data_IF_198403472183
#
_entry.id   IF_198403472183
#
_cell.length_a   1.000
_cell.length_b   1.000
_cell.length_c   1.000
_cell.angle_alpha   90.00
_cell.angle_beta   90.00
_cell.angle_gamma   90.00
#
_symmetry.space_group_name_H-M   'P 1'
#
loop_
_entity.id
_entity.type
_entity.pdbx_description
1 polymer ?
#
# COMPACT_ATOMS: atom_id res chain seq x y z
N UNK A 1 22.53 11.84 -0.30
CA UNK A 1 22.49 10.74 -1.42
C UNK A 1 22.33 9.06 -0.97
N UNK A 2 21.51 8.29 -0.85
CA UNK A 2 21.46 6.99 0.20
C UNK A 2 20.87 5.96 -0.95
N UNK A 3 21.43 4.69 -1.23
CA UNK A 3 20.99 4.23 -1.89
C UNK A 3 19.80 3.08 -1.25
N UNK A 4 19.24 2.70 -1.82
CA UNK A 4 17.46 1.83 -1.16
C UNK A 4 17.80 0.54 -2.26
N UNK A 5 17.75 -0.53 -1.51
CA UNK A 5 17.31 -1.69 -2.34
C UNK A 5 16.93 -2.78 -1.49
N UNK A 6 16.56 -4.29 -1.67
CA UNK A 6 16.28 -5.27 -1.29
C UNK A 6 16.46 -6.56 -1.87
N UNK A 7 17.33 -7.42 -0.50
CA UNK A 7 17.93 -9.14 -1.40
C UNK A 7 16.78 -9.83 -0.41
N UNK A 8 16.41 -10.85 -1.41
CA UNK A 8 15.74 -11.67 -1.08
C UNK A 8 16.46 -13.28 -1.85
N UNK A 9 16.92 -14.18 -0.90
CA UNK A 9 17.46 -15.23 -1.00
C UNK A 9 16.72 -16.34 -0.98
N UNK A 10 16.69 -17.35 -1.81
CA UNK A 10 16.44 -18.49 -1.81
C UNK A 10 17.13 -20.13 -1.84
N UNK A 11 17.01 -21.00 -1.71
CA UNK A 11 17.58 -22.27 -1.85
C UNK A 11 18.26 -22.21 -3.60
N UNK A 12 17.26 -21.60 -4.67
CA UNK A 12 17.58 -21.79 -5.81
C UNK A 12 18.01 -20.75 -7.25
N UNK A 13 18.33 -19.33 -5.72
CA UNK A 13 18.34 -18.39 -6.47
C UNK A 13 18.32 -16.74 -5.53
N UNK A 14 19.44 -16.11 -5.82
CA UNK A 14 18.95 -14.43 -4.94
C UNK A 14 18.71 -13.72 -6.11
N UNK A 15 17.96 -12.68 -5.62
CA UNK A 15 17.84 -11.24 -6.26
C UNK A 15 17.79 -10.41 -5.47
N UNK A 16 18.06 -9.39 -6.45
CA UNK A 16 18.52 -7.93 -5.72
C UNK A 16 17.06 -7.03 -6.70
N UNK A 17 16.50 -6.27 -5.71
CA UNK A 17 15.87 -5.02 -6.49
C UNK A 17 16.26 -3.57 -5.97
N UNK A 18 16.42 -2.81 -6.76
CA UNK A 18 16.76 -0.99 -6.62
C UNK A 18 15.52 -0.60 -6.43
N UNK A 19 15.53 0.19 -5.12
CA UNK A 19 14.39 1.50 -5.28
C UNK A 19 14.91 2.55 -5.69
N UNK A 20 16.10 3.12 -4.98
CA UNK A 20 16.85 4.48 -5.25
C UNK A 20 18.05 3.81 -5.29
N UNK A 21 18.86 4.84 -6.07
CA UNK A 21 20.22 4.80 -6.42
C UNK A 21 20.79 3.76 -7.70
N UNK A 22 21.79 3.23 -7.03
CA UNK A 22 22.51 2.19 -7.93
C UNK A 22 23.40 1.06 -7.09
N UNK A 23 22.89 0.15 -7.35
CA UNK A 23 23.60 -1.16 -7.05
C UNK A 23 24.71 -2.14 -7.80
N UNK A 24 25.76 -2.46 -7.69
CA UNK A 24 27.00 -3.30 -8.68
C UNK A 24 26.65 -4.76 -8.24
N UNK A 25 25.99 -5.55 -8.37
CA UNK A 25 26.13 -6.94 -8.27
C UNK A 25 27.36 -7.89 -8.74
N UNK A 26 28.18 -8.35 -8.26
CA UNK A 26 28.67 -9.72 -8.74
C UNK A 26 28.08 -11.12 -8.67
N UNK A 27 27.70 -11.77 -9.88
CA UNK A 27 27.39 -13.19 -9.68
C UNK A 27 28.95 -14.46 -9.07
N UNK A 28 28.75 -14.90 -7.99
CA UNK A 28 29.79 -15.53 -7.73
C UNK A 28 30.55 -16.80 -8.19
N UNK A 29 29.25 -16.87 -8.80
CA UNK A 29 29.67 -18.28 -9.71
C UNK A 29 30.26 -18.68 -10.71
N UNK A 30 30.39 -16.97 -11.50
CA UNK A 30 31.29 -17.05 -12.80
C UNK A 30 31.84 -15.60 -13.15
N UNK A 31 31.89 -14.44 -11.62
CA UNK A 31 32.33 -13.63 -11.62
C UNK A 31 31.39 -12.75 -12.59
N UNK A 32 30.53 -12.68 -13.48
CA UNK A 32 29.46 -12.00 -14.03
C UNK A 32 29.18 -10.77 -13.34
N UNK A 33 29.20 -9.43 -13.40
CA UNK A 33 28.84 -8.29 -13.20
C UNK A 33 27.70 -7.71 -13.37
N UNK A 34 26.79 -7.06 -13.02
CA UNK A 34 25.55 -6.20 -13.37
C UNK A 34 25.54 -5.10 -12.48
N UNK A 35 25.33 -4.28 -13.19
CA UNK A 35 24.95 -2.45 -12.77
C UNK A 35 23.39 -2.51 -12.51
N UNK A 36 22.43 -2.55 -11.92
CA UNK A 36 20.90 -2.64 -11.20
C UNK A 36 20.75 -1.08 -10.81
N UNK A 37 20.32 -0.41 -11.83
CA UNK A 37 19.59 1.00 -11.51
C UNK A 37 18.01 1.16 -10.81
N UNK A 38 18.09 2.23 -10.16
CA UNK A 38 16.17 2.36 -9.84
C UNK A 38 15.45 1.71 -10.13
N UNK A 39 14.33 1.29 -10.05
CA UNK A 39 13.80 0.64 -10.37
C UNK A 39 13.48 -0.54 -11.05
N UNK A 40 15.05 -1.03 -11.18
CA UNK A 40 15.21 -2.67 -11.82
C UNK A 40 15.66 -3.54 -11.02
N UNK A 41 15.66 -4.57 -11.79
CA UNK A 41 15.80 -6.45 -10.83
C UNK A 41 16.91 -6.72 -11.32
N UNK A 42 17.47 -7.94 -10.54
CA UNK A 42 18.95 -8.52 -11.15
C UNK A 42 18.39 -10.27 -10.41
N UNK A 43 18.83 -11.35 -10.77
CA UNK A 43 18.31 -12.56 -10.57
C UNK A 43 19.47 -13.26 -10.93
N UNK A 44 20.28 -13.82 -9.88
CA UNK A 44 21.30 -14.43 -9.97
C UNK A 44 20.38 -16.02 -9.32
N UNK A 45 20.71 -17.02 -10.48
CA UNK A 45 20.00 -18.50 -10.21
C UNK A 45 21.17 -19.34 -10.17
N UNK A 46 21.33 -20.24 -9.46
CA UNK A 46 21.79 -21.09 -9.05
C UNK A 46 22.80 -21.67 -10.32
N UNK A 47 21.83 -22.07 -11.86
CA UNK A 47 22.18 -22.47 -12.91
C UNK A 47 22.59 -21.26 -13.72
N UNK A 48 24.11 -21.61 -14.19
CA UNK A 48 24.67 -20.39 -14.74
C UNK A 48 23.67 -20.13 -16.36
N UNK A 49 23.46 -21.20 -17.21
CA UNK A 49 22.64 -20.52 -17.98
C UNK A 49 21.62 -19.99 -17.99
N UNK A 50 21.08 -19.08 -17.27
CA UNK A 50 20.12 -18.48 -16.58
C UNK A 50 20.80 -16.82 -17.06
N UNK A 51 20.40 -15.55 -17.26
CA UNK A 51 20.46 -14.55 -18.02
C UNK A 51 20.91 -13.52 -16.58
N UNK A 52 22.22 -13.50 -16.42
CA UNK A 52 22.18 -12.45 -15.66
C UNK A 52 22.47 -10.96 -15.92
N UNK A 53 21.02 -10.52 -15.97
CA UNK A 53 20.73 -9.08 -16.35
C UNK A 53 19.97 -8.30 -16.00
N UNK A 54 20.29 -7.24 -15.52
CA UNK A 54 19.20 -6.21 -14.84
C UNK A 54 18.06 -6.19 -16.11
N UNK A 55 17.14 -6.02 -15.28
CA UNK A 55 15.63 -6.06 -15.95
C UNK A 55 14.91 -4.85 -15.50
N UNK A 56 14.37 -4.14 -16.52
CA UNK A 56 13.49 -3.35 -15.62
C UNK A 56 12.48 -4.05 -14.69
N UNK A 57 11.53 -3.61 -13.17
CA UNK A 57 10.59 -4.24 -12.07
C UNK A 57 9.57 -4.62 -12.63
N UNK A 58 9.50 -4.42 -14.28
CA UNK A 58 7.94 -4.55 -15.12
C UNK A 58 7.41 -2.92 -14.97
N UNK A 59 6.11 -3.09 -15.62
CA UNK A 59 5.65 -1.92 -15.65
C UNK A 59 4.89 -1.65 -14.22
N UNK A 60 5.22 -0.86 -13.52
CA UNK A 60 4.76 -0.52 -12.12
C UNK A 60 3.96 0.92 -12.24
N UNK A 61 2.67 0.73 -11.87
CA UNK A 61 2.29 2.01 -11.61
C UNK A 61 2.40 2.87 -10.25
N UNK A 62 2.73 4.13 -10.09
CA UNK A 62 2.75 4.88 -8.76
C UNK A 62 1.82 5.65 -8.60
N UNK A 63 0.43 5.42 -9.12
CA UNK A 63 -0.94 6.33 -8.87
C UNK A 63 -1.59 4.82 -8.99
N UNK A 64 -2.59 5.14 -7.76
CA UNK A 64 -3.99 4.23 -7.81
C UNK A 64 -4.65 4.81 -7.10
N UNK A 65 -6.05 4.21 -7.75
CA UNK A 65 -7.34 5.10 -6.95
C UNK A 65 -8.15 3.84 -6.89
N UNK A 66 -9.09 3.93 -5.89
CA UNK A 66 -10.05 2.73 -5.71
C UNK A 66 -11.31 2.50 -6.49
N UNK A 67 -11.50 1.44 -7.00
CA UNK A 67 -12.19 1.19 -7.81
C UNK A 67 -13.60 -0.13 -7.44
N UNK A 68 -14.27 0.85 -6.86
CA UNK A 68 -15.80 -0.22 -6.12
C UNK A 68 -16.31 -0.53 -6.91
N UNK A 69 -16.98 -1.77 -6.62
CA UNK A 69 -16.78 -2.91 -5.75
C UNK A 69 -15.43 -3.65 -6.08
N UNK A 70 -14.97 -3.85 -7.21
CA UNK A 70 -13.43 -4.27 -7.62
C UNK A 70 -11.97 -4.39 -6.56
N UNK A 71 -11.94 -3.72 -6.07
CA UNK A 71 -11.13 -3.59 -5.09
C UNK A 71 -11.19 -4.22 -3.34
N UNK A 72 -12.42 -3.87 -3.49
CA UNK A 72 -13.02 -3.85 -1.94
C UNK A 72 -12.73 -5.12 -1.12
N UNK A 73 -12.51 -5.62 -0.14
CA UNK A 73 -12.39 -6.97 0.57
C UNK A 73 -13.89 -6.91 1.93
N UNK A 74 -13.78 -5.58 2.23
CA UNK A 74 -14.55 -5.34 3.53
C UNK A 74 -15.16 -4.17 3.46
N UNK A 75 -16.27 -3.89 3.85
CA UNK A 75 -17.12 -2.66 3.94
C UNK A 75 -18.26 -3.32 3.06
N UNK A 76 -19.34 -2.32 3.01
CA UNK A 76 -20.65 -2.49 2.48
C UNK A 76 -20.29 -1.45 1.32
N UNK A 77 -21.25 -1.54 0.00
CA UNK A 77 -21.50 -0.52 -0.89
C UNK A 77 -22.86 0.16 -0.58
N UNK A 78 -22.77 1.22 -0.76
CA UNK A 78 -24.03 2.03 -0.78
C UNK A 78 -24.05 3.37 -1.82
N UNK A 79 -25.22 3.51 -2.44
CA UNK A 79 -25.67 4.50 -2.97
C UNK A 79 -26.48 5.73 -2.93
N UNK A 80 -25.45 6.87 -3.06
CA UNK A 80 -26.05 8.22 -2.29
C UNK A 80 -27.38 8.05 -1.35
N UNK A 81 -26.30 8.53 0.31
CA UNK A 81 -27.64 9.56 1.26
C UNK A 81 -28.55 10.60 1.03
N UNK A 82 -29.33 10.73 1.63
CA UNK A 82 -29.93 11.70 1.73
C UNK A 82 -29.15 13.27 1.96
N UNK A 83 -28.87 14.30 0.84
CA UNK A 83 -27.84 15.24 1.02
C UNK A 83 -26.83 14.83 0.34
N UNK A 84 -26.32 13.61 -0.04
CA UNK A 84 -24.91 12.96 -0.41
C UNK A 84 -25.07 12.88 -2.03
N UNK A 85 -24.21 13.28 -3.22
CA UNK A 85 -24.14 12.67 -4.73
C UNK A 85 -24.48 11.32 -4.91
N UNK A 86 -25.12 11.28 -6.01
CA UNK A 86 -25.26 9.85 -6.65
C UNK A 86 -24.18 9.01 -7.04
N UNK A 87 -23.26 9.08 -5.86
CA UNK A 87 -21.45 8.40 -6.15
C UNK A 87 -21.83 7.24 -5.12
N UNK A 88 -21.10 5.93 -5.71
CA UNK A 88 -20.83 5.04 -5.45
C UNK A 88 -19.85 4.92 -4.05
N UNK A 89 -20.38 4.57 -2.97
CA UNK A 89 -19.37 5.13 -1.65
C UNK A 89 -19.38 3.44 -1.00
N UNK A 90 -17.88 3.21 -0.54
CA UNK A 90 -18.24 2.18 0.41
C UNK A 90 -17.83 2.43 2.21
N UNK A 91 -19.16 1.92 2.52
CA UNK A 91 -19.33 1.86 4.09
C UNK A 91 -18.71 0.92 5.06
N UNK A 92 -18.45 0.81 6.03
CA UNK A 92 -17.22 0.22 6.90
C UNK A 92 -18.54 -1.00 7.59
N UNK A 93 -17.36 -1.62 8.24
CA UNK A 93 -18.49 -3.43 8.73
C UNK A 93 -18.20 -3.39 10.00
N UNK A 94 -18.49 -4.10 10.72
CA UNK A 94 -18.23 -4.70 11.56
C UNK A 94 -17.41 -6.13 11.86
N UNK A 95 -16.34 -5.54 12.00
CA UNK A 95 -15.12 -6.96 12.20
C UNK A 95 -14.72 -7.62 13.13
N UNK A 96 -14.94 -9.10 13.13
CA UNK A 96 -14.94 -10.03 14.08
C UNK A 96 -14.00 -10.62 14.15
N UNK A 97 -12.72 -10.85 15.23
CA UNK A 97 -11.82 -11.38 15.52
C UNK A 97 -12.00 -13.11 15.24
N UNK A 98 -10.51 -13.51 14.50
CA UNK A 98 -10.52 -14.67 13.76
C UNK A 98 -11.00 -16.21 14.62
N UNK A 99 -11.46 -15.99 16.29
CA UNK A 99 -12.17 -17.02 16.80
C UNK A 99 -13.43 -16.54 17.26
N UNK A 100 -13.47 -15.76 16.28
CA UNK A 100 -15.38 -15.45 16.28
C UNK A 100 -16.15 -14.52 17.42
N UNK A 101 -15.10 -14.30 18.67
CA UNK A 101 -15.28 -13.32 19.43
C UNK A 101 -15.60 -11.82 18.92
N UNK A 102 -16.23 -11.09 19.52
CA UNK A 102 -16.93 -10.04 19.25
C UNK A 102 -15.04 -8.96 20.16
N UNK A 103 -14.33 -8.26 19.51
CA UNK A 103 -13.77 -7.61 19.28
C UNK A 103 -14.46 -6.46 19.48
N UNK A 104 -14.09 -5.14 20.34
CA UNK A 104 -14.80 -3.81 20.31
C UNK A 104 -15.30 -3.60 18.68
N UNK A 105 -16.43 -3.50 18.64
CA UNK A 105 -16.72 -2.74 17.46
C UNK A 105 -15.73 -2.27 16.51
N UNK A 106 -15.32 -2.38 15.48
CA UNK A 106 -14.49 -1.74 14.27
C UNK A 106 -14.93 -1.46 13.46
N UNK A 107 -15.41 -0.96 12.56
CA UNK A 107 -15.70 -0.46 11.27
C UNK A 107 -14.37 -0.23 10.94
N UNK A 108 -14.71 -1.08 9.70
CA UNK A 108 -13.45 -1.86 8.86
C UNK A 108 -13.62 -1.38 7.49
N UNK A 109 -13.09 -0.69 6.44
CA UNK A 109 -13.08 -0.98 5.17
C UNK A 109 -11.75 -1.05 5.04
N UNK A 110 -11.55 -2.18 3.81
CA UNK A 110 -10.04 -2.39 3.37
C UNK A 110 -10.62 -2.92 1.82
N UNK A 111 -9.49 -2.42 1.30
CA UNK A 111 -9.38 -3.05 -0.27
C UNK A 111 -7.98 -3.41 -0.90
N UNK A 112 -7.82 -4.80 -1.61
CA UNK A 112 -6.96 -5.03 -2.60
C UNK A 112 -6.17 -4.05 -3.34
N UNK A 113 -5.01 -4.08 -3.42
CA UNK A 113 -4.21 -2.92 -4.30
C UNK A 113 -3.35 -3.89 -5.05
N UNK A 114 -3.20 -3.71 -6.30
CA UNK A 114 -1.83 -4.63 -6.68
C UNK A 114 -2.17 -6.29 -6.93
N UNK A 115 -1.33 -7.05 -7.48
CA UNK A 115 -0.89 -8.53 -7.95
C UNK A 115 -1.50 -9.29 -7.19
N UNK A 116 -2.65 -9.74 -6.79
CA UNK A 116 -3.16 -11.03 -6.49
C UNK A 116 -3.81 -12.02 -7.17
N UNK A 117 -2.71 -12.99 -7.77
CA UNK A 117 -3.09 -13.85 -8.73
C UNK A 117 -4.20 -13.36 -10.02
N UNK A 118 -3.82 -12.08 -10.06
CA UNK A 118 -4.69 -11.26 -11.73
C UNK A 118 -3.37 -10.49 -12.34
N UNK A 119 -3.79 -10.25 -13.58
CA UNK A 119 -2.71 -9.26 -14.36
C UNK A 119 -3.25 -7.66 -13.91
N UNK A 120 -3.12 -7.28 -12.78
CA UNK A 120 -2.90 -6.03 -12.10
C UNK A 120 -1.08 -5.59 -12.23
N UNK A 121 -1.09 -4.47 -12.56
CA UNK A 121 0.46 -3.86 -12.65
C UNK A 121 0.71 -3.61 -11.35
N UNK A 122 1.56 -3.61 -10.25
CA UNK A 122 2.10 -3.06 -9.36
C UNK A 122 1.93 -2.10 -9.14
N UNK A 123 1.62 -1.74 -7.55
CA UNK A 123 1.62 -0.30 -6.76
C UNK A 123 2.53 0.17 -6.52
N UNK A 124 4.05 0.73 -6.73
CA UNK A 124 4.62 1.42 -6.42
C UNK A 124 4.74 2.83 -5.47
N UNK A 125 4.98 2.57 -4.32
CA UNK A 125 5.11 3.53 -3.33
C UNK A 125 6.14 4.91 -3.49
N UNK A 126 6.34 5.50 -4.12
CA UNK A 126 7.05 6.43 -4.47
C UNK A 126 6.99 7.52 -3.17
N UNK A 127 8.63 7.58 -2.90
CA UNK A 127 9.21 8.93 -2.02
C UNK A 127 8.35 10.25 -2.23
N UNK A 128 7.53 11.21 -1.22
CA UNK A 128 6.77 11.63 -1.45
C UNK A 128 5.62 11.44 -2.02
N UNK A 129 4.72 10.25 -2.29
CA UNK A 129 3.48 10.03 -2.44
C UNK A 129 3.24 10.24 -1.27
N UNK A 130 1.50 10.58 -1.59
CA UNK A 130 0.05 10.68 -0.69
C UNK A 130 -0.61 10.25 -0.50
N UNK A 131 -1.42 9.60 0.27
CA UNK A 131 -2.95 8.99 0.08
C UNK A 131 -3.99 10.32 0.27
N UNK A 132 -4.64 9.93 -0.78
CA UNK A 132 -5.90 11.52 -0.27
C UNK A 132 -6.89 10.22 -0.57
N UNK A 133 -7.68 11.16 0.89
CA UNK A 133 -9.05 9.92 1.40
C UNK A 133 -10.39 10.42 1.51
N UNK A 134 -11.21 10.37 0.51
CA UNK A 134 -12.59 11.18 0.92
C UNK A 134 -13.51 10.35 1.31
N UNK A 135 -14.32 11.37 2.29
CA UNK A 135 -15.38 10.40 2.91
C UNK A 135 -16.71 10.80 3.51
N UNK A 136 -17.65 10.35 4.26
CA UNK A 136 -17.94 10.84 5.26
C UNK A 136 -18.34 10.57 6.85
N UNK A 137 -18.08 11.24 8.12
CA UNK A 137 -18.52 10.89 9.00
C UNK A 137 -19.25 11.14 9.98
N UNK A 138 -20.35 11.31 10.77
CA UNK A 138 -21.46 11.80 11.49
C UNK A 138 -20.87 12.86 12.55
N UNK A 139 -19.59 12.38 13.17
CA UNK A 139 -19.19 13.34 14.17
C UNK A 139 -17.51 13.25 13.59
N UNK A 140 -16.70 14.25 14.66
CA UNK A 140 -15.55 13.99 14.47
C UNK A 140 -15.17 12.62 15.84
N UNK A 141 -13.67 12.12 15.12
CA UNK A 141 -13.33 11.41 15.46
C UNK A 141 -12.05 10.93 14.49
N UNK A 142 -11.46 10.30 15.84
CA UNK A 142 -10.14 9.51 15.28
C UNK A 142 -9.96 8.21 14.89
N UNK A 143 -9.72 8.30 13.42
CA UNK A 143 -9.43 7.25 12.58
C UNK A 143 -8.07 7.02 11.93
N UNK A 144 -8.03 5.22 11.86
CA UNK A 144 -6.71 4.49 11.81
C UNK A 144 -6.65 4.32 10.38
N UNK A 145 -5.50 4.53 10.14
CA UNK A 145 -5.45 4.67 8.48
C UNK A 145 -4.16 3.66 8.37
N UNK A 146 -4.42 2.66 7.14
CA UNK A 146 -2.97 2.16 7.15
C UNK A 146 -2.86 0.92 6.02
N UNK A 147 -2.15 0.31 5.94
CA UNK A 147 -1.71 -0.20 4.29
C UNK A 147 -0.41 -1.54 4.66
N UNK A 148 -0.92 -2.24 3.79
CA UNK A 148 0.32 -3.67 4.02
C UNK A 148 1.25 -3.88 2.80
N UNK A 149 2.56 -3.43 2.78
CA UNK A 149 3.18 -3.85 1.63
C UNK A 149 3.98 -5.11 1.08
N UNK A 150 4.51 -5.19 -0.18
CA UNK A 150 5.34 -6.45 0.03
C UNK A 150 6.51 -6.07 -1.16
N UNK A 151 7.62 -7.53 -0.60
CA UNK A 151 8.35 -6.82 -1.38
C UNK A 151 8.69 -7.29 -2.85
N UNK A 152 9.29 -6.93 -3.69
CA UNK A 152 9.01 -7.06 -5.11
C UNK A 152 8.79 -8.32 -6.01
N UNK A 153 9.17 -9.53 -4.76
CA UNK A 153 8.69 -10.58 -5.38
C UNK A 153 7.31 -11.78 -4.48
N UNK A 154 6.80 -11.02 -3.62
CA UNK A 154 6.32 -11.21 -2.71
C UNK A 154 6.80 -11.39 -1.10
N UNK A 155 5.74 -11.82 -0.62
CA UNK A 155 5.93 -11.58 1.01
C UNK A 155 5.69 -10.57 1.69
N UNK A 156 5.02 -10.25 2.43
CA UNK A 156 5.14 -9.17 3.71
C UNK A 156 5.89 -8.37 4.12
N UNK A 157 6.38 -7.31 3.14
CA UNK A 157 7.20 -6.21 3.76
C UNK A 157 7.55 -5.36 4.88
N UNK A 158 6.04 -5.15 4.88
CA UNK A 158 5.53 -4.07 6.20
C UNK A 158 3.99 -3.89 6.30
N UNK A 159 3.75 -3.61 7.51
CA UNK A 159 2.23 -2.95 7.91
C UNK A 159 2.60 -1.37 8.11
N UNK A 160 1.96 -0.59 7.87
CA UNK A 160 2.00 1.02 8.19
C UNK A 160 0.92 1.66 8.65
N UNK A 161 0.84 2.74 9.91
CA UNK A 161 -0.53 2.96 9.62
C UNK A 161 -0.13 4.35 10.72
N UNK A 162 -1.16 5.09 10.45
CA UNK A 162 -1.22 6.42 10.87
C UNK A 162 -2.56 6.75 11.63
N UNK A 163 -2.88 7.85 12.51
CA UNK A 163 -4.33 7.83 13.33
C UNK A 163 -4.46 9.35 13.04
N UNK A 164 -5.43 10.01 12.68
CA UNK A 164 -5.58 11.20 12.47
C UNK A 164 -7.07 11.10 13.33
N UNK A 165 -7.15 12.62 14.17
CA UNK A 165 -8.88 12.95 14.31
C UNK A 165 -9.12 14.00 13.40
N UNK A 166 -9.71 13.42 12.29
CA UNK A 166 -10.77 14.23 11.36
C UNK A 166 -11.90 14.98 12.16
N UNK A 167 -11.84 16.17 11.14
CA UNK A 167 -13.35 17.18 11.68
C UNK A 167 -13.89 17.32 10.40
N UNK A 168 -14.84 16.55 10.40
CA UNK A 168 -16.11 16.73 8.96
C UNK A 168 -16.71 17.87 8.71
N UNK A 169 -16.55 18.78 7.61
CA UNK A 169 -17.55 20.02 7.66
C UNK A 169 -18.99 19.68 8.17
N UNK A 170 -19.56 20.67 7.94
CA UNK A 170 -21.33 21.21 8.23
C UNK A 170 -22.17 19.80 7.91
N UNK A 171 -21.45 19.08 6.82
CA UNK A 171 -22.30 18.18 5.79
C UNK A 171 -21.98 17.01 5.96
N UNK A 172 -20.99 17.03 6.89
CA UNK A 172 -20.19 15.48 7.89
C UNK A 172 -18.98 14.94 6.46
N UNK A 173 -18.83 16.19 5.40
CA UNK A 173 -17.52 15.41 4.78
C UNK A 173 -16.32 15.65 4.86
N UNK A 174 -15.37 14.74 4.60
CA UNK A 174 -14.09 15.32 5.09
C UNK A 174 -13.25 14.66 3.47
N UNK A 175 -11.81 15.25 3.71
CA UNK A 175 -11.10 15.28 2.18
C UNK A 175 -9.44 15.49 3.01
N UNK A 176 -9.40 14.10 3.40
CA UNK A 176 -7.71 14.24 4.09
C UNK A 176 -6.45 13.76 3.30
N UNK A 177 -5.13 14.33 3.00
CA UNK A 177 -3.85 13.96 2.54
C UNK A 177 -2.77 13.46 3.50
N UNK A 178 -2.52 12.39 3.02
CA UNK A 178 -1.70 12.12 4.17
C UNK A 178 -0.35 11.33 3.48
N UNK A 179 0.75 11.67 4.08
CA UNK A 179 2.06 11.87 3.43
C UNK A 179 3.00 10.49 3.70
N UNK A 180 3.14 9.61 3.25
CA UNK A 180 3.85 8.56 3.17
C UNK A 180 4.92 8.30 4.12
N UNK A 181 5.52 9.30 5.12
CA UNK A 181 6.16 9.85 5.92
C UNK A 181 5.56 9.59 7.27
N UNK A 182 4.16 9.92 7.04
CA UNK A 182 3.41 9.99 8.31
C UNK A 182 3.24 8.93 8.49
N UNK A 183 3.21 7.66 8.04
CA UNK A 183 2.75 6.15 8.70
C UNK A 183 4.21 5.58 9.24
N UNK A 184 3.20 5.06 10.75
CA UNK A 184 4.84 4.12 10.86
C UNK A 184 4.56 2.79 10.74
N UNK A 185 5.80 2.00 10.73
CA UNK A 185 5.73 0.50 10.73
C UNK A 185 5.58 -0.01 11.81
N UNK A 186 4.09 -1.06 12.28
CA UNK A 186 3.84 -1.41 13.18
C UNK A 186 4.50 -2.94 13.47
N UNK A 187 5.32 -2.44 14.88
CA UNK A 187 5.66 -3.91 15.34
C UNK A 187 6.89 -3.56 15.31
N UNK A 188 7.74 -2.57 14.32
CA UNK A 188 8.93 -2.26 14.34
C UNK A 188 9.77 -1.36 15.60
N UNK A 189 11.03 -1.52 15.61
CA UNK A 189 11.32 -0.51 16.33
C UNK A 189 12.08 0.58 15.84
N UNK A 190 12.63 0.22 14.26
CA UNK A 190 13.00 1.14 13.20
C UNK A 190 11.89 1.91 12.43
N UNK A 191 12.65 3.48 12.62
CA UNK A 191 11.86 3.76 11.53
C UNK A 191 12.13 3.98 9.99
N UNK A 192 11.73 2.83 9.29
CA UNK A 192 11.27 2.40 8.49
C UNK A 192 10.27 3.57 7.10
N UNK A 193 11.02 3.84 6.23
CA UNK A 193 10.06 4.10 4.78
C UNK A 193 9.71 3.22 4.11
N UNK A 194 8.27 3.31 4.16
CA UNK A 194 8.06 2.42 2.81
C UNK A 194 7.70 2.69 1.13
N UNK A 195 8.27 4.03 1.14
CA UNK A 195 8.96 3.94 -0.47
C UNK A 195 9.61 2.82 -0.78
N UNK A 196 9.68 2.54 -2.22
CA UNK A 196 10.03 1.75 -2.76
C UNK A 196 9.42 0.05 -3.29
N UNK A 197 8.47 -0.08 -1.97
CA UNK A 197 7.55 -1.44 -1.65
C UNK A 197 6.64 -0.91 -2.56
N UNK A 198 5.67 -2.56 -2.90
CA UNK A 198 4.66 -2.49 -3.50
C UNK A 198 3.42 -2.56 -2.32
N UNK A 199 2.77 -1.26 -2.62
CA UNK A 199 1.36 -1.99 -1.94
C UNK A 199 0.23 -2.73 -2.02
N UNK A 200 0.09 -3.17 -1.15
CA UNK A 200 -0.73 -4.76 -1.83
C UNK A 200 -2.50 -4.65 -1.01
N UNK A 201 -2.61 -3.54 0.39
CA UNK A 201 -3.77 -3.45 0.58
C UNK A 201 -3.83 -2.21 1.31
N UNK A 202 -4.99 -1.80 1.36
CA UNK A 202 -4.97 -0.24 2.62
C UNK A 202 -6.03 -1.37 3.57
N UNK A 203 -6.12 0.06 4.61
CA UNK A 203 -7.45 -0.07 5.34
C UNK A 203 -7.78 1.23 6.26
N UNK A 204 -9.02 1.37 6.20
CA UNK A 204 -9.71 2.70 6.78
C UNK A 204 -10.70 2.29 7.88
N UNK A 205 -10.38 2.45 9.05
CA UNK A 205 -10.70 1.94 10.29
C UNK A 205 -11.34 2.68 11.71
N UNK A 206 -12.20 2.16 12.16
CA UNK A 206 -13.07 3.28 13.60
C UNK A 206 -13.15 1.86 14.46
N UNK A 207 -12.89 2.70 16.02
CA UNK A 207 -13.19 1.93 16.81
C UNK A 207 -14.86 2.13 17.52
N UNK A 208 -15.36 2.38 17.27
CA UNK A 208 -16.90 2.88 17.41
C UNK A 208 -17.71 2.58 15.92
N UNK A 209 -19.09 1.79 16.07
CA UNK A 209 -19.53 2.11 15.33
C UNK A 209 -20.57 2.91 14.88
N UNK A 210 -20.42 4.13 15.78
CA UNK A 210 -21.77 5.00 15.66
C UNK A 210 -21.18 6.55 15.01
N UNK A 211 -20.55 6.10 14.20
CA UNK A 211 -19.70 7.45 13.42
C UNK A 211 -19.70 7.54 12.22
N UNK A 212 -20.74 6.47 11.78
CA UNK A 212 -21.14 6.62 9.94
C UNK A 212 -20.06 7.14 9.10
N UNK A 213 -19.03 6.18 9.42
CA UNK A 213 -17.80 6.14 8.19
C UNK A 213 -18.08 5.16 6.83
N UNK A 214 -17.68 6.47 5.94
CA UNK A 214 -17.96 5.84 4.82
C UNK A 214 -17.03 6.70 3.82
N UNK A 215 -16.74 5.92 2.32
CA UNK A 215 -15.35 6.47 1.49
C UNK A 215 -16.03 6.72 0.25
N UNK A 216 -15.61 7.96 -0.31
CA UNK A 216 -16.06 8.38 -1.75
C UNK A 216 -14.83 7.39 -2.45
N UNK A 217 -13.61 8.00 -2.23
CA UNK A 217 -12.45 7.35 -3.25
C UNK A 217 -11.41 7.89 -2.34
N UNK A 218 -10.47 6.51 -2.22
CA UNK A 218 -9.30 6.79 -1.71
C UNK A 218 -8.13 6.73 -3.08
N UNK A 219 -7.65 7.29 -3.08
CA UNK A 219 -6.09 7.52 -4.16
C UNK A 219 -4.77 7.64 -3.37
N UNK A 220 -3.94 6.88 -4.12
CA UNK A 220 -2.64 7.02 -4.00
C UNK A 220 -1.73 8.25 -5.03
N UNK A 221 -1.10 9.66 -4.38
CA UNK A 221 -0.90 10.62 -5.56
C UNK A 221 0.68 9.84 -5.78
N UNK A 222 1.48 10.16 -6.73
CA UNK A 222 2.46 10.49 -6.85
C UNK A 222 3.20 11.79 -6.70
N UNK A 223 4.29 12.15 -6.04
CA UNK A 223 4.92 13.84 -6.62
C UNK A 223 4.86 13.86 -7.83
N UNK A 224 4.56 15.13 -8.26
CA UNK A 224 4.82 15.38 -9.94
C UNK A 224 6.43 15.11 -9.97
N UNK A 225 6.44 14.44 -10.99
CA UNK A 225 7.72 14.62 -11.35
C UNK A 225 8.36 16.24 -12.03
N UNK A 226 9.13 16.76 -11.39
CA UNK A 226 9.95 17.92 -11.70
C UNK A 226 10.74 17.69 -12.84
#
# INVERSE_FOLDING_TARGET
LGTQFNVSASPLSTSLTVNEGNVQVTRLADGSVQEVKADHRVIAALEHESPFQASPRGDSVRIWKSEFPRDMRHGSLGFGAEGRPNELHAGAHLFRGDHGETIDPVLLYTAVVGPRGRKMQPVLLSKGAQFRIRGHLDQPYQVDFGFGTHHARGGLSGKFSVKRKLEPDQDGWFDVELALEDFVRMRSRFVESPAGHELVWLWVQTHRKDVGLSLSSVELLSPESE
#
